data_IF_747496632039
#
_entry.id   IF_747496632039
#
_cell.length_a   1.000
_cell.length_b   1.000
_cell.length_c   1.000
_cell.angle_alpha   90.00
_cell.angle_beta   90.00
_cell.angle_gamma   90.00
#
_symmetry.space_group_name_H-M   'P 1'
#
loop_
_entity.id
_entity.type
_entity.pdbx_description
1 polymer ?
#
# COMPACT_ATOMS: atom_id res chain seq x y z
N UNK A 1 -26.20 -34.80 48.70
CA UNK A 1 -26.20 -34.98 50.18
C UNK A 1 -25.73 -33.36 50.17
N UNK A 2 -26.46 -32.61 51.36
CA UNK A 2 -26.68 -31.67 52.40
C UNK A 2 -25.66 -30.72 52.25
N UNK A 3 -25.18 -29.61 51.45
CA UNK A 3 -25.45 -28.23 52.63
C UNK A 3 -23.95 -27.70 52.98
N UNK A 4 -24.14 -26.21 52.53
CA UNK A 4 -23.14 -24.85 53.09
C UNK A 4 -23.83 -24.09 52.22
N UNK A 5 -24.43 -22.80 52.40
CA UNK A 5 -24.49 -21.80 53.60
C UNK A 5 -23.71 -21.06 52.78
N UNK A 6 -24.34 -19.42 52.61
CA UNK A 6 -24.73 -18.29 53.35
C UNK A 6 -25.32 -17.34 52.23
N UNK A 7 -26.29 -16.77 51.74
CA UNK A 7 -27.25 -16.15 52.22
C UNK A 7 -27.18 -14.66 52.64
N UNK A 8 -28.05 -13.55 51.36
CA UNK A 8 -28.79 -12.62 52.00
C UNK A 8 -29.61 -11.62 51.00
N UNK A 9 -31.33 -11.90 51.67
CA UNK A 9 -32.29 -10.54 51.26
C UNK A 9 -32.53 -9.67 52.15
N UNK A 10 -34.05 -8.57 51.83
CA UNK A 10 -34.65 -9.03 50.62
C UNK A 10 -35.15 -7.51 50.45
N UNK A 11 -35.72 -7.33 49.30
CA UNK A 11 -36.63 -6.17 48.52
C UNK A 11 -37.30 -5.65 49.86
N UNK A 12 -38.12 -4.13 49.62
CA UNK A 12 -38.76 -3.65 50.11
C UNK A 12 -39.51 -2.28 49.50
N UNK A 13 -40.73 -2.49 48.50
CA UNK A 13 -41.55 -1.56 47.96
C UNK A 13 -41.99 -0.20 48.52
N UNK A 14 -42.65 0.61 48.15
CA UNK A 14 -43.45 1.71 47.73
C UNK A 14 -44.02 2.55 49.52
N UNK A 15 -43.63 3.96 48.94
CA UNK A 15 -45.43 4.97 49.00
C UNK A 15 -45.52 5.94 48.35
N UNK A 16 -46.52 6.36 47.89
CA UNK A 16 -46.41 8.31 47.88
C UNK A 16 -47.42 8.45 49.00
N UNK A 17 -47.13 9.99 49.67
CA UNK A 17 -48.77 11.00 49.45
C UNK A 17 -48.19 12.21 49.86
N UNK A 18 -48.51 13.03 49.74
CA UNK A 18 -49.36 14.73 49.94
C UNK A 18 -48.17 15.54 50.96
N UNK A 19 -48.82 17.65 50.55
CA UNK A 19 -48.81 18.34 49.60
C UNK A 19 -49.61 19.56 50.43
N UNK A 20 -49.51 20.63 50.08
CA UNK A 20 -49.95 21.69 50.79
C UNK A 20 -49.02 22.36 51.85
N UNK A 21 -48.80 23.79 52.10
CA UNK A 21 -49.50 24.85 51.15
C UNK A 21 -48.89 26.23 51.77
N UNK A 22 -49.69 27.15 50.74
CA UNK A 22 -49.37 29.32 51.25
C UNK A 22 -47.89 29.66 51.25
N UNK A 23 -48.20 30.87 50.98
CA UNK A 23 -49.62 32.06 50.61
C UNK A 23 -49.08 33.07 49.47
N UNK A 24 -50.12 34.05 48.71
CA UNK A 24 -49.90 34.80 48.08
C UNK A 24 -50.86 36.55 48.19
N UNK A 25 -50.99 36.93 47.28
CA UNK A 25 -51.32 38.17 46.88
C UNK A 25 -50.05 39.74 46.97
N UNK A 26 -50.59 40.80 46.60
CA UNK A 26 -51.37 40.92 45.28
C UNK A 26 -51.16 42.02 44.82
N UNK A 27 -50.98 43.19 44.09
CA UNK A 27 -51.69 44.34 43.04
C UNK A 27 -51.25 45.42 43.14
N UNK A 28 -50.39 46.83 42.86
CA UNK A 28 -51.25 47.60 42.20
C UNK A 28 -50.27 48.76 41.68
N UNK A 29 -50.39 48.83 39.95
CA UNK A 29 -49.52 50.03 39.47
C UNK A 29 -48.49 51.04 39.36
N UNK A 30 -47.90 52.13 38.92
CA UNK A 30 -46.55 51.99 38.23
C UNK A 30 -45.86 53.24 37.96
N UNK A 31 -44.42 52.90 37.21
CA UNK A 31 -43.97 53.60 36.73
C UNK A 31 -42.76 55.00 37.59
N UNK A 32 -41.57 55.50 37.57
CA UNK A 32 -41.10 55.10 35.33
C UNK A 32 -39.80 54.54 35.70
N UNK A 33 -39.43 54.51 34.31
CA UNK A 33 -38.23 54.53 34.05
C UNK A 33 -36.59 54.86 34.60
N UNK A 34 -35.80 53.29 34.68
CA UNK A 34 -34.05 53.97 34.19
C UNK A 34 -33.15 53.15 33.37
N UNK A 35 -32.56 53.84 32.70
CA UNK A 35 -32.26 53.24 31.73
C UNK A 35 -30.60 52.94 31.25
N UNK A 36 -30.18 51.40 31.72
CA UNK A 36 -28.99 50.98 31.91
C UNK A 36 -28.64 49.63 30.59
N UNK A 37 -28.28 50.16 29.41
CA UNK A 37 -28.01 48.97 28.64
C UNK A 37 -26.87 47.97 29.11
N UNK A 38 -26.61 46.88 29.19
CA UNK A 38 -25.90 45.84 29.40
C UNK A 38 -24.94 45.84 28.22
N UNK A 39 -24.02 45.89 27.80
CA UNK A 39 -23.00 45.78 26.64
C UNK A 39 -23.14 44.23 26.30
N UNK A 40 -23.36 44.01 24.75
CA UNK A 40 -22.86 43.07 23.86
C UNK A 40 -21.62 41.96 24.13
N UNK A 41 -20.79 41.92 24.88
CA UNK A 41 -20.16 41.01 24.73
C UNK A 41 -20.46 39.06 24.35
N UNK A 42 -20.98 39.60 23.17
CA UNK A 42 -20.82 38.13 22.53
C UNK A 42 -19.44 37.76 22.11
N UNK A 43 -18.14 36.85 22.65
CA UNK A 43 -17.44 36.24 22.62
C UNK A 43 -18.14 35.28 21.04
N UNK A 44 -16.85 34.79 19.93
CA UNK A 44 -17.51 34.08 19.12
C UNK A 44 -17.45 32.63 20.20
N UNK A 45 -18.49 32.08 19.37
CA UNK A 45 -18.53 30.28 19.96
C UNK A 45 -17.76 29.94 19.00
N UNK A 46 -16.58 28.79 19.41
CA UNK A 46 -15.93 28.37 19.24
C UNK A 46 -16.85 26.96 18.26
N UNK A 47 -17.49 26.79 17.22
CA UNK A 47 -18.27 25.86 16.81
C UNK A 47 -17.26 25.02 16.21
N UNK A 48 -15.97 24.36 17.27
CA UNK A 48 -16.16 23.27 16.81
C UNK A 48 -16.78 21.95 16.81
N UNK A 49 -16.98 21.60 15.49
CA UNK A 49 -17.72 19.75 16.02
C UNK A 49 -16.66 19.02 16.87
N UNK A 50 -17.19 18.16 17.51
CA UNK A 50 -16.49 16.85 18.52
C UNK A 50 -15.62 16.47 16.79
N UNK A 51 -14.87 16.57 17.66
CA UNK A 51 -13.62 15.03 16.77
C UNK A 51 -14.13 14.23 16.44
N UNK A 52 -14.03 13.78 15.12
CA UNK A 52 -14.68 12.23 14.75
C UNK A 52 -13.87 11.76 15.02
N UNK A 53 -13.64 10.39 16.61
CA UNK A 53 -12.82 9.92 16.19
C UNK A 53 -13.07 8.50 15.78
N UNK A 54 -11.91 7.70 14.96
CA UNK A 54 -12.40 6.75 14.10
C UNK A 54 -10.89 5.32 14.75
N UNK A 55 -11.78 4.46 15.30
CA UNK A 55 -10.31 3.23 15.97
C UNK A 55 -9.87 2.66 14.60
N UNK A 56 -9.35 2.09 14.34
CA UNK A 56 -8.59 1.15 13.57
C UNK A 56 -7.72 0.34 13.84
N UNK A 57 -8.02 -1.06 13.23
CA UNK A 57 -7.22 -1.99 13.88
C UNK A 57 -6.24 -1.87 12.89
N UNK A 58 -4.62 -2.52 12.54
CA UNK A 58 -3.86 -2.62 11.70
C UNK A 58 -2.91 -4.29 11.93
N UNK A 59 -2.96 -5.42 11.11
CA UNK A 59 -2.75 -6.48 11.40
C UNK A 59 -1.55 -6.44 10.59
N UNK A 60 -0.17 -6.76 11.23
CA UNK A 60 0.90 -6.39 10.06
C UNK A 60 1.62 -8.12 10.15
N UNK A 61 2.08 -8.27 9.03
CA UNK A 61 2.57 -9.81 8.61
C UNK A 61 4.09 -9.48 9.44
N UNK A 62 5.41 -8.56 9.97
CA UNK A 62 5.96 -8.29 10.05
C UNK A 62 6.06 -7.35 11.28
N UNK A 63 7.24 -6.31 11.99
CA UNK A 63 7.14 -5.23 12.30
C UNK A 63 8.40 -4.02 11.52
N UNK A 64 8.22 -3.21 11.90
CA UNK A 64 9.22 -2.13 11.88
C UNK A 64 10.69 -2.12 11.61
N UNK A 65 10.99 -3.48 12.22
CA UNK A 65 12.59 -3.61 12.01
C UNK A 65 12.93 -4.10 10.48
N UNK A 66 11.99 -4.99 9.66
CA UNK A 66 12.10 -5.00 8.27
C UNK A 66 12.44 -3.81 7.54
N UNK A 67 12.82 -2.78 7.91
CA UNK A 67 13.09 -1.36 7.23
C UNK A 67 12.68 -1.61 5.44
N UNK A 68 11.50 -1.84 5.08
CA UNK A 68 11.46 -2.44 4.10
C UNK A 68 9.35 -2.34 4.29
N UNK A 69 8.67 -3.23 3.77
CA UNK A 69 7.49 -3.70 3.47
C UNK A 69 6.60 -2.73 4.64
N UNK A 70 6.65 -4.07 5.87
CA UNK A 70 5.90 -3.18 7.21
C UNK A 70 5.75 -2.34 7.61
N UNK A 71 6.99 -1.84 7.84
CA UNK A 71 7.85 -0.31 7.79
C UNK A 71 7.06 1.09 7.48
N UNK A 72 7.06 0.14 5.53
CA UNK A 72 6.47 1.15 4.67
C UNK A 72 4.33 1.44 5.27
N UNK A 73 4.13 0.63 5.53
CA UNK A 73 2.96 0.66 6.51
C UNK A 73 2.81 1.35 7.27
N UNK A 74 3.83 1.36 8.76
CA UNK A 74 3.61 1.96 9.86
C UNK A 74 4.07 3.92 9.02
N UNK A 75 4.74 4.17 8.08
CA UNK A 75 4.72 5.72 7.67
C UNK A 75 3.57 6.05 6.97
N UNK A 76 2.51 5.20 6.53
CA UNK A 76 1.90 5.18 5.68
C UNK A 76 0.89 5.95 6.81
N UNK A 77 0.30 4.84 8.04
CA UNK A 77 -0.28 5.15 9.28
C UNK A 77 -0.14 6.24 9.96
N UNK A 78 1.20 6.86 10.17
CA UNK A 78 1.75 8.26 10.60
C UNK A 78 1.03 8.84 9.82
N UNK A 79 1.53 9.03 8.54
CA UNK A 79 1.23 9.83 7.82
C UNK A 79 -0.07 10.55 7.39
N UNK A 80 -0.97 9.48 7.26
CA UNK A 80 -2.59 9.42 7.37
C UNK A 80 -3.34 10.36 9.02
N UNK A 81 -2.24 9.49 10.05
CA UNK A 81 -2.78 10.07 11.12
C UNK A 81 -2.60 11.48 11.33
N UNK A 82 -1.55 12.04 10.88
CA UNK A 82 -1.22 14.04 10.72
C UNK A 82 -2.59 14.73 9.78
N UNK A 83 -2.63 14.18 8.69
CA UNK A 83 -3.75 14.18 7.50
C UNK A 83 -4.35 14.41 8.02
N UNK A 84 -5.40 13.32 8.94
CA UNK A 84 -6.63 13.11 9.39
C UNK A 84 -7.19 14.15 10.65
N UNK A 85 -6.03 14.28 11.50
CA UNK A 85 -5.54 15.26 12.54
C UNK A 85 -6.09 16.60 11.90
N UNK A 86 -5.39 17.55 10.75
CA UNK A 86 -5.68 18.27 10.70
C UNK A 86 -7.67 19.09 9.76
N UNK A 87 -7.76 17.55 8.82
CA UNK A 87 -9.15 17.67 9.17
C UNK A 87 -9.73 17.36 10.17
N UNK A 88 -9.56 16.95 11.74
CA UNK A 88 -10.19 17.17 12.47
C UNK A 88 -10.63 15.83 13.05
N UNK A 89 -10.18 14.66 12.23
CA UNK A 89 -10.76 13.44 12.63
C UNK A 89 -9.42 12.45 13.74
N UNK A 90 -10.11 12.40 14.41
CA UNK A 90 -8.56 11.73 15.72
C UNK A 90 -8.54 9.81 15.14
N UNK A 91 -7.83 9.44 15.32
CA UNK A 91 -7.65 7.66 14.94
C UNK A 91 -6.71 7.10 16.09
N UNK A 92 -7.86 6.33 16.74
CA UNK A 92 -7.52 5.21 17.53
C UNK A 92 -6.55 4.53 17.08
N UNK A 93 -5.16 3.96 16.76
CA UNK A 93 -4.68 2.58 16.49
C UNK A 93 -4.16 1.91 17.09
N UNK A 94 -4.84 0.54 17.20
CA UNK A 94 -4.63 -0.81 17.92
C UNK A 94 -3.78 -2.26 16.69
N UNK A 95 -2.69 -2.11 16.84
CA UNK A 95 -1.50 -2.70 15.69
C UNK A 95 -1.18 -4.14 16.14
N UNK A 96 -1.63 -5.02 16.04
CA UNK A 96 -1.26 -6.60 15.78
C UNK A 96 -0.02 -7.09 14.48
N UNK A 97 0.91 -7.31 15.65
CA UNK A 97 2.40 -7.42 14.69
C UNK A 97 2.64 -8.86 14.76
N UNK A 98 3.67 -9.24 13.56
CA UNK A 98 4.38 -10.44 13.48
C UNK A 98 3.01 -11.46 13.07
N UNK A 99 1.80 -11.56 12.98
CA UNK A 99 0.86 -12.15 12.69
C UNK A 99 1.10 -13.24 11.03
N UNK A 100 1.37 -14.27 11.89
CA UNK A 100 1.90 -15.46 10.43
C UNK A 100 0.53 -15.15 9.19
N UNK A 101 0.47 -15.54 8.04
CA UNK A 101 -0.77 -16.12 6.85
C UNK A 101 -1.21 -17.60 7.18
N UNK A 102 -1.75 -17.60 9.12
CA UNK A 102 -2.41 -18.69 8.95
C UNK A 102 -3.54 -18.39 10.28
N UNK A 103 -4.41 -19.52 11.13
CA UNK A 103 -5.19 -19.01 11.58
C UNK A 103 -4.99 -17.93 12.72
N UNK A 104 -4.18 -17.46 13.10
CA UNK A 104 -3.49 -16.54 14.06
C UNK A 104 -3.99 -15.18 12.96
N UNK A 105 -4.15 -14.75 12.03
CA UNK A 105 -4.79 -14.16 11.21
C UNK A 105 -6.64 -14.04 11.68
N UNK A 106 -6.81 -14.71 11.57
CA UNK A 106 -8.58 -14.86 12.11
C UNK A 106 -8.37 -14.47 14.19
N UNK A 107 -8.17 -14.93 14.57
CA UNK A 107 -7.69 -14.20 16.03
C UNK A 107 -7.53 -13.01 15.95
N UNK A 108 -6.61 -12.26 15.07
CA UNK A 108 -6.11 -11.14 15.05
C UNK A 108 -7.47 -9.97 14.49
N UNK A 109 -8.23 -10.57 13.82
CA UNK A 109 -9.17 -9.81 13.11
C UNK A 109 -10.66 -10.21 13.81
N UNK A 110 -10.75 -11.02 15.08
CA UNK A 110 -11.38 -11.15 15.69
C UNK A 110 -11.57 -10.40 17.02
N UNK A 111 -10.16 -10.41 17.24
CA UNK A 111 -9.89 -9.35 18.56
C UNK A 111 -9.86 -7.89 18.56
N UNK A 112 -9.69 -7.33 17.27
CA UNK A 112 -9.40 -6.24 16.75
C UNK A 112 -11.20 -6.07 16.85
N UNK A 113 -12.10 -6.48 16.20
CA UNK A 113 -13.39 -6.29 16.02
C UNK A 113 -14.13 -6.25 17.53
N UNK A 114 -13.62 -6.99 18.33
CA UNK A 114 -14.50 -7.25 19.56
C UNK A 114 -13.44 -5.92 20.73
N UNK A 115 -12.41 -5.45 20.31
CA UNK A 115 -12.04 -4.45 20.79
C UNK A 115 -12.62 -3.06 20.60
N UNK A 116 -13.73 -3.17 19.36
CA UNK A 116 -14.64 -1.98 18.50
C UNK A 116 -13.80 -1.06 17.96
N UNK A 117 -13.00 -1.76 17.33
CA UNK A 117 -12.64 -1.03 15.73
C UNK A 117 -13.42 -0.57 14.79
N UNK A 118 -13.83 0.60 14.41
CA UNK A 118 -14.65 0.54 13.45
C UNK A 118 -14.13 0.47 11.78
N UNK A 119 -12.70 -0.02 11.57
CA UNK A 119 -11.85 -0.36 10.60
C UNK A 119 -11.07 -1.83 10.56
N UNK A 120 -10.58 -2.45 9.67
CA UNK A 120 -9.58 -3.19 10.17
C UNK A 120 -8.69 -3.37 8.97
N UNK A 121 -7.60 -2.99 9.03
CA UNK A 121 -6.67 -3.55 7.79
C UNK A 121 -5.33 -5.00 7.63
N UNK A 122 -5.57 -5.34 7.33
CA UNK A 122 -4.73 -6.47 6.53
C UNK A 122 -3.88 -6.50 5.76
N UNK A 123 -2.53 -6.37 6.47
CA UNK A 123 -1.58 -5.61 5.12
C UNK A 123 -0.98 -6.58 4.46
N UNK A 124 -1.33 -7.91 4.51
CA UNK A 124 -0.44 -9.13 3.47
C UNK A 124 -1.50 -10.00 2.45
N UNK A 125 -0.81 -10.59 1.29
CA UNK A 125 -1.44 -11.16 0.29
C UNK A 125 -2.40 -12.28 0.81
N UNK A 126 -1.86 -12.95 1.95
CA UNK A 126 -1.83 -14.20 2.50
C UNK A 126 -3.10 -13.87 3.95
N UNK A 127 -3.41 -12.94 4.15
CA UNK A 127 -4.16 -12.55 5.22
C UNK A 127 -5.99 -12.86 5.04
N UNK A 128 -6.36 -12.41 3.42
CA UNK A 128 -7.38 -12.06 2.88
C UNK A 128 -8.37 -13.44 3.36
N UNK A 129 -8.53 -14.88 2.94
CA UNK A 129 -8.57 -16.25 3.04
C UNK A 129 -8.89 -16.28 4.63
N UNK A 130 -8.76 -15.87 5.76
CA UNK A 130 -8.31 -15.72 6.91
C UNK A 130 -9.69 -14.29 7.35
N UNK A 131 -9.29 -13.43 6.85
CA UNK A 131 -10.65 -11.91 7.07
C UNK A 131 -11.24 -12.12 6.66
N UNK A 132 -11.87 -13.08 5.64
CA UNK A 132 -12.99 -12.97 4.89
C UNK A 132 -13.81 -14.30 5.57
N UNK A 133 -13.53 -14.89 7.05
CA UNK A 133 -13.91 -15.95 7.70
C UNK A 133 -15.44 -15.21 8.38
N UNK A 134 -14.22 -13.80 8.99
CA UNK A 134 -14.45 -13.26 10.01
C UNK A 134 -15.50 -12.21 9.63
N UNK A 135 -15.28 -10.97 8.61
CA UNK A 135 -16.02 -9.97 8.10
C UNK A 135 -17.77 -10.26 8.10
N UNK A 136 -18.00 -11.52 8.13
CA UNK A 136 -19.61 -11.95 8.16
C UNK A 136 -20.40 -11.78 9.27
N UNK A 137 -19.22 -12.16 10.39
CA UNK A 137 -19.87 -12.06 11.73
C UNK A 137 -19.55 -10.73 12.60
N UNK A 138 -19.12 -9.39 11.66
CA UNK A 138 -19.15 -8.21 11.68
C UNK A 138 -19.22 -7.38 10.96
N UNK A 139 -20.41 -7.46 10.91
CA UNK A 139 -21.10 -6.25 9.65
C UNK A 139 -21.09 -4.88 9.76
N UNK A 140 -20.95 -4.40 11.11
CA UNK A 140 -20.39 -3.08 11.48
C UNK A 140 -19.05 -2.74 11.36
N UNK A 141 -18.24 -3.36 10.97
CA UNK A 141 -16.55 -3.63 11.08
C UNK A 141 -16.38 -3.65 9.37
N UNK A 142 -15.51 -2.48 9.17
CA UNK A 142 -15.00 -2.35 7.46
C UNK A 142 -14.06 -3.19 7.55
N UNK A 143 -13.36 -3.82 6.46
CA UNK A 143 -12.20 -5.12 6.70
C UNK A 143 -11.50 -4.59 5.07
N UNK A 144 -9.91 -4.17 5.14
CA UNK A 144 -9.35 -4.08 4.24
C UNK A 144 -8.50 -5.12 4.12
N UNK A 145 -8.49 -5.94 2.63
CA UNK A 145 -7.25 -6.34 2.41
C UNK A 145 -5.87 -5.76 1.49
N UNK A 146 -4.80 -5.76 1.95
CA UNK A 146 -4.09 -4.88 1.18
C UNK A 146 -3.54 -6.52 0.15
N UNK A 147 -3.14 -5.96 -0.84
CA UNK A 147 -2.29 -6.63 -1.87
C UNK A 147 -3.45 -8.40 -2.70
N UNK A 148 -4.61 -8.73 -2.11
CA UNK A 148 -5.27 -9.86 -2.28
C UNK A 148 -6.48 -9.34 -3.32
N UNK A 149 -6.91 -10.29 -3.82
CA UNK A 149 -8.21 -9.64 -4.03
C UNK A 149 -9.73 -10.65 -3.93
N UNK A 150 -9.76 -11.35 -3.14
CA UNK A 150 -11.12 -12.34 -3.19
C UNK A 150 -12.24 -10.86 -2.24
N UNK A 151 -11.91 -10.15 -1.70
CA UNK A 151 -12.91 -9.07 -1.39
C UNK A 151 -13.60 -8.51 -2.83
N UNK A 152 -12.97 -8.51 -4.06
CA UNK A 152 -13.94 -7.63 -5.00
C UNK A 152 -15.06 -8.60 -5.47
N UNK A 153 -15.24 -9.44 -5.13
CA UNK A 153 -16.26 -10.21 -5.14
C UNK A 153 -17.32 -11.28 -4.56
N UNK A 154 -16.69 -11.23 -2.90
CA UNK A 154 -17.00 -12.15 -1.96
C UNK A 154 -18.71 -12.23 -1.44
N UNK A 155 -19.47 -11.10 -2.04
CA UNK A 155 -20.77 -10.24 -2.15
C UNK A 155 -20.51 -10.08 -0.29
N UNK A 156 -19.85 -9.61 0.05
CA UNK A 156 -19.87 -8.88 1.43
C UNK A 156 -19.84 -7.18 0.78
N UNK A 157 -20.85 -6.49 1.64
CA UNK A 157 -20.52 -4.87 1.82
C UNK A 157 -19.60 -4.08 2.52
N UNK A 158 -19.32 -4.86 3.79
CA UNK A 158 -17.90 -4.68 4.21
C UNK A 158 -16.11 -4.69 4.35
N UNK A 159 -16.31 -5.58 3.53
CA UNK A 159 -15.21 -6.11 2.65
C UNK A 159 -14.71 -4.71 1.78
N UNK A 160 -12.97 -4.55 1.46
CA UNK A 160 -12.27 -4.16 0.45
C UNK A 160 -11.01 -4.55 0.19
N UNK A 161 -10.44 -4.02 -1.14
CA UNK A 161 -9.49 -4.61 -1.18
C UNK A 161 -8.67 -3.39 -2.05
N UNK A 162 -7.00 -3.40 -1.49
CA UNK A 162 -6.50 -2.24 -1.70
C UNK A 162 -5.28 -2.60 -2.44
N UNK A 163 -5.15 -1.92 -3.04
CA UNK A 163 -3.53 -2.15 -3.91
C UNK A 163 -3.18 -0.79 -4.75
N UNK A 164 -1.60 -0.26 -4.97
CA UNK A 164 -1.69 0.35 -6.11
C UNK A 164 -0.57 0.14 -7.25
N UNK A 165 -0.73 1.35 -8.34
CA UNK A 165 -0.41 0.64 -9.58
C UNK A 165 1.33 1.09 -9.56
N UNK A 166 1.64 0.56 -8.65
CA UNK A 166 3.67 0.21 -8.00
C UNK A 166 4.21 0.21 -9.49
N UNK A 167 3.90 -0.92 -10.49
CA UNK A 167 4.86 -1.05 -11.79
C UNK A 167 5.05 0.51 -12.28
N UNK A 168 4.27 1.56 -12.07
CA UNK A 168 4.53 2.76 -12.51
C UNK A 168 6.08 3.50 -12.21
N UNK A 169 6.12 3.36 -10.89
CA UNK A 169 7.56 3.27 -9.57
C UNK A 169 8.54 2.55 -10.22
N UNK A 170 7.97 1.55 -10.43
CA UNK A 170 9.48 0.36 -11.50
C UNK A 170 9.69 0.93 -12.33
N UNK A 171 8.97 1.57 -13.33
CA UNK A 171 9.23 1.80 -14.48
C UNK A 171 10.30 3.29 -14.58
N UNK A 172 9.84 3.93 -13.70
CA UNK A 172 10.76 5.29 -13.43
C UNK A 172 11.86 5.13 -12.68
N UNK A 173 12.19 3.94 -11.87
CA UNK A 173 13.42 3.06 -11.36
C UNK A 173 14.50 2.41 -12.60
N UNK A 174 13.24 2.09 -13.45
CA UNK A 174 14.22 1.13 -14.91
C UNK A 174 14.38 2.72 -15.32
N UNK A 175 13.81 3.85 -15.65
CA UNK A 175 14.49 4.83 -16.14
C UNK A 175 15.98 5.42 -15.43
N UNK A 176 16.12 5.22 -14.36
CA UNK A 176 16.82 6.12 -13.71
C UNK A 176 18.01 4.87 -13.87
N UNK A 177 17.47 3.36 -13.71
CA UNK A 177 18.62 2.59 -14.13
C UNK A 177 19.36 2.59 -15.17
N UNK A 178 18.36 2.51 -16.52
CA UNK A 178 18.77 2.27 -18.05
C UNK A 178 19.50 3.59 -18.49
N UNK A 179 19.33 5.19 -17.68
CA UNK A 179 20.19 6.67 -17.80
C UNK A 179 21.66 6.38 -17.61
N UNK A 180 21.82 5.57 -16.19
CA UNK A 180 23.10 5.27 -15.37
C UNK A 180 23.72 4.03 -16.25
N UNK A 181 23.03 2.99 -17.01
CA UNK A 181 23.94 2.23 -17.91
C UNK A 181 24.10 2.80 -18.98
N UNK A 182 23.73 3.51 -19.70
CA UNK A 182 23.71 4.38 -20.76
C UNK A 182 24.95 5.20 -20.99
N UNK A 183 25.19 6.20 -19.85
CA UNK A 183 26.61 6.80 -19.02
C UNK A 183 27.57 6.03 -19.52
N UNK A 184 27.47 4.67 -18.41
CA UNK A 184 28.70 3.81 -18.47
C UNK A 184 28.95 3.50 -19.90
N UNK A 185 28.26 3.12 -20.69
CA UNK A 185 28.53 2.54 -22.03
C UNK A 185 29.08 3.84 -22.75
N UNK A 186 28.40 5.27 -22.96
CA UNK A 186 29.13 6.43 -23.77
C UNK A 186 30.59 6.92 -22.67
N UNK A 187 30.87 6.63 -21.97
CA UNK A 187 32.19 6.54 -21.45
C UNK A 187 32.84 5.85 -21.47
N UNK A 188 32.52 4.03 -21.69
CA UNK A 188 33.30 3.00 -22.17
C UNK A 188 33.63 2.28 -21.15
N UNK A 189 33.21 2.70 -20.20
CA UNK A 189 32.85 1.91 -18.99
C UNK A 189 32.77 0.28 -18.79
N UNK A 190 31.26 -0.15 -20.02
CA UNK A 190 30.68 -1.05 -20.13
C UNK A 190 30.84 -1.29 -21.49
N UNK A 191 30.51 -2.17 -22.05
CA UNK A 191 30.16 -2.60 -23.24
C UNK A 191 28.65 -2.55 -23.68
N UNK A 192 28.14 -2.19 -24.61
CA UNK A 192 26.42 -2.87 -24.83
C UNK A 192 25.97 -4.06 -24.22
N UNK A 193 26.92 -5.16 -24.33
CA UNK A 193 27.08 -6.59 -24.16
C UNK A 193 26.59 -6.85 -22.41
N UNK A 194 27.20 -5.69 -21.75
CA UNK A 194 27.59 -5.87 -20.75
C UNK A 194 26.20 -4.78 -19.86
N UNK A 195 25.49 -4.76 -20.36
CA UNK A 195 24.04 -4.41 -19.57
C UNK A 195 22.72 -5.06 -19.52
N UNK A 196 23.44 -5.68 -18.70
CA UNK A 196 22.68 -6.83 -17.90
C UNK A 196 22.16 -6.07 -16.33
N UNK A 197 21.04 -6.28 -15.86
CA UNK A 197 20.22 -5.98 -14.54
C UNK A 197 19.88 -7.13 -14.14
N UNK A 198 19.71 -7.00 -12.91
CA UNK A 198 19.18 -8.16 -11.83
C UNK A 198 18.01 -8.13 -11.08
N UNK A 199 17.27 -9.01 -11.13
CA UNK A 199 16.49 -8.83 -10.20
C UNK A 199 16.22 -9.62 -9.46
N UNK A 200 16.22 -9.43 -7.75
CA UNK A 200 15.42 -10.54 -6.85
C UNK A 200 14.07 -10.34 -6.76
N UNK A 201 13.38 -11.19 -7.10
CA UNK A 201 12.21 -11.56 -6.68
C UNK A 201 11.88 -12.63 -5.52
N UNK A 202 11.12 -12.50 -4.90
CA UNK A 202 10.19 -13.10 -3.68
C UNK A 202 9.42 -14.03 -4.20
N UNK A 203 8.34 -14.42 -4.95
CA UNK A 203 7.59 -15.27 -5.41
C UNK A 203 7.47 -15.13 -6.67
N UNK A 204 6.79 -16.03 -7.73
CA UNK A 204 6.38 -15.55 -9.10
C UNK A 204 4.91 -15.02 -9.52
N UNK A 205 4.24 -14.24 -8.43
CA UNK A 205 2.78 -13.87 -8.61
C UNK A 205 3.41 -12.49 -9.67
N UNK A 206 1.98 -12.22 -9.83
CA UNK A 206 1.69 -10.90 -11.01
C UNK A 206 2.41 -9.96 -10.22
N UNK A 207 2.00 -9.62 -9.24
CA UNK A 207 2.82 -8.73 -9.11
C UNK A 207 4.28 -8.18 -8.72
N UNK A 208 5.22 -9.38 -8.94
CA UNK A 208 6.46 -9.20 -8.90
C UNK A 208 6.75 -9.37 -10.63
N UNK A 209 6.06 -9.79 -11.44
CA UNK A 209 6.00 -10.09 -12.72
C UNK A 209 5.96 -8.61 -13.43
N UNK A 210 4.76 -7.68 -12.46
CA UNK A 210 4.48 -6.99 -13.39
C UNK A 210 5.38 -5.43 -13.23
N UNK A 211 5.50 -5.93 -11.64
CA UNK A 211 6.85 -4.76 -11.42
C UNK A 211 8.48 -5.15 -11.82
N UNK A 212 8.65 -6.34 -12.35
CA UNK A 212 10.20 -6.35 -12.73
C UNK A 212 10.13 -6.43 -14.25
N UNK A 213 8.88 -6.46 -14.70
CA UNK A 213 8.92 -6.20 -16.28
C UNK A 213 8.99 -4.80 -16.45
N UNK A 214 7.67 -3.72 -15.49
CA UNK A 214 7.83 -2.58 -15.97
C UNK A 214 9.05 -1.98 -15.41
N UNK A 215 10.37 -2.40 -14.58
CA UNK A 215 11.66 -1.67 -14.31
C UNK A 215 12.46 -2.11 -15.53
N UNK A 216 12.45 -3.19 -16.41
CA UNK A 216 13.23 -3.94 -17.51
C UNK A 216 12.95 -2.79 -18.52
N UNK A 217 11.22 -2.39 -19.11
CA UNK A 217 11.17 -1.32 -20.51
C UNK A 217 11.55 -0.15 -19.63
N UNK A 218 11.48 0.13 -18.06
CA UNK A 218 11.90 1.36 -17.56
C UNK A 218 13.20 1.38 -18.23
N UNK A 219 14.27 0.48 -18.46
CA UNK A 219 15.74 0.46 -18.59
C UNK A 219 15.99 0.32 -19.78
N UNK A 220 15.03 -0.02 -20.51
CA UNK A 220 15.28 -0.59 -21.96
C UNK A 220 14.79 0.71 -22.71
N UNK A 221 14.16 1.90 -22.20
CA UNK A 221 13.82 3.07 -22.79
C UNK A 221 14.99 3.85 -22.87
N UNK A 222 16.25 3.97 -21.72
CA UNK A 222 16.76 5.42 -22.12
C UNK A 222 18.05 3.92 -22.49
N UNK A 223 18.19 2.41 -21.85
CA UNK A 223 19.93 2.35 -22.41
C UNK A 223 19.05 0.61 -23.49
N UNK A 224 18.89 0.44 -24.55
CA UNK A 224 18.36 -0.55 -25.69
C UNK A 224 18.98 -1.61 -25.60
N UNK A 225 20.17 -1.84 -25.23
CA UNK A 225 20.95 -3.07 -25.09
C UNK A 225 20.74 -3.82 -23.78
N UNK A 226 19.55 -3.49 -22.89
CA UNK A 226 19.39 -3.85 -21.59
C UNK A 226 18.67 -5.18 -21.48
N UNK A 227 19.76 -5.78 -21.01
CA UNK A 227 18.51 -7.71 -20.95
C UNK A 227 18.25 -7.73 -19.26
N UNK A 228 17.64 -8.55 -18.50
CA UNK A 228 17.38 -8.83 -17.40
C UNK A 228 17.22 -10.46 -16.60
N UNK A 229 17.47 -10.50 -15.89
CA UNK A 229 18.05 -12.12 -15.36
C UNK A 229 16.92 -11.81 -14.01
N UNK A 230 16.48 -12.56 -13.51
CA UNK A 230 15.52 -12.35 -12.81
C UNK A 230 15.88 -14.11 -11.58
N UNK A 231 15.75 -13.96 -10.51
CA UNK A 231 16.29 -14.93 -9.47
C UNK A 231 15.31 -14.83 -8.46
N UNK A 232 14.38 -15.68 -8.50
CA UNK A 232 13.10 -16.26 -7.34
C UNK A 232 13.47 -16.80 -6.29
N UNK A 233 13.37 -16.24 -5.19
CA UNK A 233 14.09 -16.91 -3.63
C UNK A 233 12.89 -17.91 -2.74
N UNK A 234 11.58 -17.28 -2.99
CA UNK A 234 10.73 -18.39 -2.17
C UNK A 234 10.27 -17.60 -0.87
N UNK A 235 10.33 -16.64 -0.73
CA UNK A 235 9.74 -15.93 0.84
C UNK A 235 10.03 -14.41 0.61
N UNK A 236 9.01 -13.50 0.96
CA UNK A 236 9.37 -12.37 1.14
C UNK A 236 9.83 -11.62 1.87
N UNK A 237 9.99 -12.16 2.70
CA UNK A 237 11.32 -11.67 3.71
C UNK A 237 12.59 -12.84 4.14
N UNK A 238 13.65 -12.77 3.59
CA UNK A 238 14.80 -13.74 3.74
C UNK A 238 15.78 -13.14 3.52
N UNK A 239 16.28 -11.90 4.79
CA UNK A 239 17.69 -11.44 4.22
C UNK A 239 18.81 -12.18 3.98
N UNK A 240 18.99 -13.26 4.46
CA UNK A 240 19.94 -13.84 3.70
C UNK A 240 19.84 -15.01 2.63
N UNK A 241 19.00 -15.42 1.83
CA UNK A 241 18.43 -16.03 0.38
C UNK A 241 18.35 -14.68 -0.28
N UNK A 242 17.86 -13.39 0.45
CA UNK A 242 17.64 -12.26 -0.84
C UNK A 242 19.23 -11.70 -1.04
N UNK A 243 19.86 -11.93 0.03
CA UNK A 243 21.59 -11.13 -0.15
C UNK A 243 22.43 -12.53 -1.22
N UNK A 244 22.26 -13.48 -0.92
CA UNK A 244 22.88 -15.28 -1.36
C UNK A 244 22.38 -15.09 -3.32
N UNK A 245 21.19 -14.53 -3.57
CA UNK A 245 20.17 -14.39 -5.07
C UNK A 245 20.74 -12.95 -5.51
N UNK A 246 20.97 -11.69 -5.12
CA UNK A 246 21.91 -10.71 -5.46
C UNK A 246 23.09 -10.79 -5.80
N UNK A 247 23.64 -11.97 -5.13
CA UNK A 247 25.25 -11.99 -5.09
C UNK A 247 25.26 -12.65 -6.22
N UNK A 248 24.50 -13.86 -6.63
CA UNK A 248 24.35 -14.69 -7.96
C UNK A 248 24.26 -14.08 -9.05
N UNK A 249 23.54 -13.04 -9.01
CA UNK A 249 22.93 -12.23 -9.97
C UNK A 249 24.21 -10.91 -10.24
N UNK A 250 24.68 -10.37 -9.39
CA UNK A 250 26.18 -10.28 -9.43
C UNK A 250 27.16 -10.81 -10.23
N UNK A 251 27.34 -11.80 -9.53
CA UNK A 251 28.14 -13.13 -10.42
C UNK A 251 27.72 -13.80 -11.78
N UNK A 252 26.73 -13.17 -12.03
CA UNK A 252 26.07 -14.01 -13.57
C UNK A 252 26.38 -12.64 -14.46
N UNK A 253 26.90 -11.55 -13.47
CA UNK A 253 27.00 -9.96 -14.57
C UNK A 253 26.03 -9.21 -14.53
N UNK A 254 25.67 -9.24 -13.79
CA UNK A 254 24.36 -8.17 -13.37
C UNK A 254 25.12 -6.90 -12.70
N UNK A 255 24.90 -5.68 -13.22
CA UNK A 255 25.80 -4.52 -13.38
C UNK A 255 25.20 -3.71 -12.26
N UNK A 256 23.65 -4.43 -12.22
CA UNK A 256 22.74 -3.50 -11.79
C UNK A 256 21.56 -4.35 -10.92
N UNK A 257 21.40 -4.13 -9.92
CA UNK A 257 20.45 -4.77 -8.95
C UNK A 257 19.03 -4.08 -8.23
N UNK A 258 17.53 -4.63 -8.79
CA UNK A 258 16.12 -4.48 -7.72
C UNK A 258 15.92 -5.61 -7.30
N UNK A 259 14.95 -4.91 -6.24
CA UNK A 259 14.30 -6.37 -5.90
C UNK A 259 12.46 -6.43 -6.05
N UNK A 260 11.96 -6.93 -5.57
CA UNK A 260 10.28 -7.44 -5.14
C UNK A 260 10.42 -8.39 -3.90
N UNK A 261 11.44 -7.54 -2.78
CA UNK A 261 11.36 -8.64 -1.29
C UNK A 261 11.65 -7.26 -0.37
N UNK A 262 11.71 -7.78 1.21
CA UNK A 262 11.19 -6.76 2.03
C UNK A 262 12.74 -6.05 2.96
N UNK A 263 14.19 -7.13 2.58
CA UNK A 263 14.74 -6.77 3.15
C UNK A 263 15.64 -5.91 2.71
N UNK A 264 16.69 -5.15 3.29
CA UNK A 264 18.08 -4.10 3.06
C UNK A 264 19.24 -5.00 1.92
N UNK A 265 18.92 -6.18 2.28
CA UNK A 265 20.11 -6.97 1.54
C UNK A 265 20.87 -7.07 0.18
N UNK A 266 19.43 -7.14 -0.58
CA UNK A 266 19.92 -7.30 -2.18
C UNK A 266 20.94 -5.84 -2.29
N UNK A 267 20.29 -4.67 -1.71
CA UNK A 267 21.14 -3.53 -2.38
C UNK A 267 22.21 -3.05 -1.58
N UNK A 268 22.86 -3.69 -0.43
CA UNK A 268 23.97 -3.64 0.31
C UNK A 268 25.14 -4.71 -0.07
N UNK A 269 24.39 -5.84 -0.28
CA UNK A 269 25.01 -6.69 -1.32
C UNK A 269 25.69 -6.79 -2.67
N UNK A 270 24.51 -5.67 -3.66
CA UNK A 270 24.81 -4.77 -4.49
C UNK A 270 26.48 -4.08 -4.86
N UNK A 271 26.43 -3.06 -3.76
CA UNK A 271 27.30 -2.25 -3.37
C UNK A 271 28.71 -2.97 -2.56
N UNK A 272 28.44 -4.22 -1.92
CA UNK A 272 29.45 -5.21 -1.52
C UNK A 272 30.24 -5.94 -2.86
N UNK A 273 29.22 -5.86 -3.90
CA UNK A 273 30.07 -6.57 -5.70
C UNK A 273 30.21 -5.67 -6.25
N UNK A 274 30.27 -4.53 -6.46
CA UNK A 274 30.30 -3.16 -7.17
C UNK A 274 29.11 -2.95 -8.50
N UNK A 275 28.04 -3.81 -8.24
CA UNK A 275 26.80 -3.07 -8.62
C UNK A 275 26.13 -2.16 -7.91
N UNK A 276 25.52 -1.43 -9.34
CA UNK A 276 24.24 -0.27 -8.69
C UNK A 276 23.19 -0.72 -8.30
N UNK A 277 22.15 -0.04 -7.42
CA UNK A 277 20.64 -0.31 -7.22
C UNK A 277 19.89 0.45 -6.83
N UNK A 278 18.39 -0.62 -7.91
CA UNK A 278 17.12 0.50 -7.66
C UNK A 278 16.36 -0.39 -6.26
N UNK A 279 15.85 0.63 -4.95
CA UNK A 279 15.36 -0.43 -3.90
C UNK A 279 13.69 -0.18 -4.39
N UNK A 280 13.13 -0.68 -3.06
CA UNK A 280 11.71 -1.20 -3.23
C UNK A 280 11.78 -1.10 -1.66
N UNK A 281 10.01 -0.48 -1.44
CA UNK A 281 9.42 0.27 -0.05
C UNK A 281 10.35 1.54 0.85
N UNK A 282 11.40 1.19 0.80
CA UNK A 282 12.40 2.58 1.75
C UNK A 282 13.69 2.86 0.81
N UNK A 283 13.86 3.73 1.25
CA UNK A 283 14.85 4.69 0.79
C UNK A 283 16.53 3.85 1.33
N UNK A 284 17.44 3.72 0.04
CA UNK A 284 18.30 2.43 -0.03
C UNK A 284 19.91 3.25 0.45
N UNK A 285 19.76 4.75 0.12
CA UNK A 285 20.77 5.65 0.17
C UNK A 285 21.60 5.28 1.42
N UNK A 286 21.36 5.29 2.36
CA UNK A 286 21.50 5.03 3.74
C UNK A 286 22.48 4.06 4.19
N UNK A 287 21.95 3.06 3.75
CA UNK A 287 22.45 1.38 4.05
C UNK A 287 23.78 1.33 2.87
N UNK A 288 23.57 1.90 1.46
CA UNK A 288 24.04 1.29 0.38
C UNK A 288 24.24 2.56 -0.76
N UNK A 289 25.06 3.37 -0.41
CA UNK A 289 25.28 5.30 -0.68
C UNK A 289 26.19 4.87 -1.63
N UNK A 290 26.45 4.15 -2.38
CA UNK A 290 28.18 3.90 -3.33
C UNK A 290 27.01 3.21 -4.56
N UNK A 291 26.38 2.44 -4.26
CA UNK A 291 25.39 2.04 -5.30
C UNK A 291 23.64 1.87 -4.97
N UNK A 292 23.01 3.03 -4.18
CA UNK A 292 21.46 2.91 -4.37
C UNK A 292 21.76 4.30 -4.99
N UNK A 293 20.34 4.18 -6.52
CA UNK A 293 20.18 5.49 -7.31
C UNK A 293 19.01 6.17 -6.65
N UNK A 294 18.05 5.38 -6.62
CA UNK A 294 16.80 5.66 -6.44
C UNK A 294 16.01 4.57 -5.85
N UNK A 295 14.80 4.32 -4.51
CA UNK A 295 13.91 3.66 -5.15
C UNK A 295 12.48 3.95 -4.83
N UNK A 296 11.43 3.09 -5.00
CA UNK A 296 10.30 3.10 -5.19
C UNK A 296 9.10 2.80 -4.10
N UNK A 297 8.16 3.12 -3.35
CA UNK A 297 6.97 2.53 -2.64
C UNK A 297 5.90 2.92 -3.33
N UNK A 298 4.91 2.40 -2.49
CA UNK A 298 3.51 2.81 -2.31
C UNK A 298 3.14 3.38 -1.12
N UNK A 299 2.40 5.05 -1.22
CA UNK A 299 2.50 5.53 -0.43
C UNK A 299 0.82 5.50 0.20
N UNK A 300 0.61 4.21 1.25
CA UNK A 300 -0.24 3.63 1.99
C UNK A 300 -1.00 4.95 2.85
N UNK A 301 -0.55 6.06 2.80
CA UNK A 301 -0.84 7.64 3.45
C UNK A 301 -2.39 7.82 3.01
N UNK A 302 -1.86 7.79 1.70
CA UNK A 302 -3.64 8.33 0.56
C UNK A 302 -4.48 7.32 0.71
N UNK A 303 -4.39 5.94 0.40
CA UNK A 303 -5.44 5.31 0.56
C UNK A 303 -6.18 5.17 2.26
N UNK A 304 -4.94 5.15 3.07
CA UNK A 304 -5.58 4.96 4.53
C UNK A 304 -6.43 6.30 4.91
N UNK A 305 -6.31 7.94 4.52
CA UNK A 305 -6.57 8.60 4.73
C UNK A 305 -8.19 9.32 3.98
N UNK A 306 -8.22 8.06 3.30
CA UNK A 306 -9.18 7.94 2.19
C UNK A 306 -10.36 7.46 2.65
N UNK A 307 -9.92 5.66 3.20
CA UNK A 307 -10.99 4.74 3.77
C UNK A 307 -11.86 5.48 5.68
N UNK A 308 -10.14 5.86 5.93
CA UNK A 308 -10.81 6.38 7.67
C UNK A 308 -11.54 7.62 7.94
N UNK A 309 -11.35 8.58 6.44
CA UNK A 309 -12.33 9.90 6.54
C UNK A 309 -13.41 9.51 5.50
N UNK A 310 -14.15 8.04 5.11
CA UNK A 310 -14.94 7.57 4.21
C UNK A 310 -15.66 7.42 5.88
N UNK A 311 -15.40 6.15 6.74
CA UNK A 311 -15.89 5.52 7.80
C UNK A 311 -16.17 7.15 9.13
N UNK A 312 -15.58 7.66 9.33
CA UNK A 312 -16.00 9.08 10.04
C UNK A 312 -16.77 9.92 9.32
N UNK A 313 -17.27 10.06 7.92
CA UNK A 313 -18.40 10.33 7.71
C UNK A 313 -19.63 9.84 7.64
N UNK A 314 -19.07 8.79 7.80
CA UNK A 314 -20.39 7.23 7.50
C UNK A 314 -20.63 7.58 6.14
N UNK A 315 -20.12 7.01 4.72
CA UNK A 315 -19.58 7.32 3.68
C UNK A 315 -18.98 5.87 3.30
N UNK A 316 -19.53 5.15 2.23
CA UNK A 316 -19.23 3.89 1.99
C UNK A 316 -18.01 4.21 0.79
N UNK A 317 -16.77 3.44 0.63
CA UNK A 317 -15.84 3.85 -0.41
C UNK A 317 -15.27 2.67 -0.97
N UNK A 318 -14.95 2.63 -2.05
CA UNK A 318 -14.53 1.33 -3.03
C UNK A 318 -14.57 0.26 -2.42
N UNK A 319 -14.95 -0.54 -2.59
CA UNK A 319 -14.67 -2.37 -2.82
C UNK A 319 -13.14 -2.75 -3.19
N UNK A 320 -12.71 -2.30 -4.40
CA UNK A 320 -11.53 -2.33 -5.14
C UNK A 320 -11.22 -0.92 -5.52
N UNK A 321 -9.85 -1.02 -4.70
CA UNK A 321 -9.26 0.56 -5.10
C UNK A 321 -7.88 0.27 -5.63
N UNK A 322 -7.60 0.75 -6.49
CA UNK A 322 -6.01 0.95 -7.37
C UNK A 322 -5.86 2.04 -8.33
N UNK A 323 -4.74 3.13 -7.38
CA UNK A 323 -4.42 3.83 -8.51
C UNK A 323 -3.21 4.06 -7.85
N UNK A 324 -2.39 5.20 -9.23
CA UNK A 324 -0.83 4.85 -8.94
C UNK A 324 -0.26 6.41 -8.99
N UNK A 325 0.39 7.12 -10.05
CA UNK A 325 1.13 8.74 -9.42
C UNK A 325 -0.17 9.51 -9.79
N UNK A 326 -1.19 9.13 -10.46
CA UNK A 326 -2.38 9.93 -10.40
C UNK A 326 -2.73 10.52 -9.64
N UNK A 327 -2.80 9.87 -8.32
CA UNK A 327 -3.55 10.66 -7.09
C UNK A 327 -2.16 10.15 -6.10
N UNK A 328 -0.89 10.07 -6.27
CA UNK A 328 0.43 10.20 -5.51
C UNK A 328 0.34 8.92 -4.74
N UNK A 329 -0.54 7.69 -5.30
CA UNK A 329 0.09 6.43 -4.08
C UNK A 329 1.08 5.60 -4.11
N UNK A 330 1.61 6.34 -5.66
CA UNK A 330 2.80 5.62 -6.28
C UNK A 330 4.23 6.73 -5.98
N UNK A 331 4.96 6.43 -5.34
CA UNK A 331 5.97 7.81 -5.12
C UNK A 331 7.59 6.76 -5.45
N UNK A 332 7.74 7.73 -5.92
CA UNK A 332 9.74 7.68 -5.64
C UNK A 332 10.56 7.96 -4.63
N UNK A 333 11.36 7.50 -4.04
CA UNK A 333 12.24 8.33 -2.82
C UNK A 333 13.09 9.12 -3.32
N UNK A 334 14.41 10.37 -2.70
CA UNK A 334 15.18 10.83 -2.94
C UNK A 334 16.13 10.08 -3.87
N UNK A 335 16.44 11.13 -4.80
CA UNK A 335 17.74 10.47 -6.06
C UNK A 335 18.96 10.29 -5.45
N UNK A 336 19.78 9.48 -5.82
CA UNK A 336 21.24 9.98 -5.13
C UNK A 336 22.16 10.82 -6.58
N UNK A 337 22.01 11.73 -6.30
CA UNK A 337 22.85 12.64 -7.38
C UNK A 337 23.77 12.18 -7.03
N UNK A 338 24.46 12.42 -6.07
CA UNK A 338 26.08 11.83 -5.95
C UNK A 338 26.36 10.68 -6.86
N UNK A 339 25.38 9.73 -7.42
CA UNK A 339 26.17 8.48 -8.79
C UNK A 339 25.02 8.24 -9.59
N UNK A 340 24.04 9.00 -9.52
CA UNK A 340 23.08 9.40 -10.50
C UNK A 340 23.59 10.16 -11.73
N UNK A 341 23.23 9.49 -13.00
CA UNK A 341 23.34 10.07 -14.39
C UNK A 341 23.21 11.96 -14.35
N UNK A 342 24.48 12.60 -15.21
CA UNK A 342 23.51 13.79 -14.99
C UNK A 342 22.15 13.71 -16.12
N UNK A 343 21.51 14.84 -15.50
CA UNK A 343 20.05 14.72 -16.17
C UNK A 343 19.04 13.94 -15.62
N UNK A 344 19.22 12.42 -15.04
CA UNK A 344 18.30 12.16 -14.05
C UNK A 344 17.41 12.48 -13.39
N UNK A 345 16.88 13.82 -12.90
CA UNK A 345 16.39 14.43 -12.16
C UNK A 345 15.34 15.07 -13.21
N UNK A 346 15.95 15.76 -14.24
CA UNK A 346 14.74 16.06 -15.18
C UNK A 346 14.21 15.57 -15.83
N UNK A 347 15.02 14.29 -16.07
CA UNK A 347 14.08 12.81 -17.06
C UNK A 347 13.01 12.10 -15.83
N UNK A 348 13.37 12.01 -14.78
CA UNK A 348 12.37 11.41 -13.54
C UNK A 348 11.05 12.33 -13.75
N UNK A 349 10.99 14.04 -13.50
CA UNK A 349 9.97 14.26 -13.57
C UNK A 349 9.28 14.39 -15.00
N UNK A 350 9.69 14.52 -16.29
CA UNK A 350 9.22 14.20 -17.08
C UNK A 350 8.60 13.25 -17.63
N UNK A 351 9.04 11.85 -17.31
CA UNK A 351 8.68 10.38 -17.43
C UNK A 351 7.35 10.69 -16.24
N UNK A 352 7.22 10.96 -15.05
CA UNK A 352 6.09 11.00 -14.23
C UNK A 352 5.34 11.83 -14.75
N UNK A 353 5.58 12.76 -14.39
CA UNK A 353 4.21 13.60 -16.00
C UNK A 353 3.29 12.92 -16.68
N UNK A 354 4.50 11.96 -17.61
CA UNK A 354 3.95 11.33 -18.45
C UNK A 354 2.84 10.09 -18.21
N UNK A 355 3.56 9.21 -17.14
CA UNK A 355 2.60 8.80 -16.77
C UNK A 355 1.44 8.97 -16.11
N UNK A 356 1.55 10.15 -15.30
CA UNK A 356 0.60 11.12 -14.79
C UNK A 356 -1.03 11.63 -15.73
N UNK A 357 -0.39 12.31 -16.45
CA UNK A 357 -0.92 12.64 -18.10
C UNK A 357 -1.84 11.71 -19.11
N UNK A 358 -1.62 9.88 -18.53
CA UNK A 358 -1.63 9.08 -19.58
C UNK A 358 -0.70 9.16 -20.58
N UNK A 359 0.04 10.34 -21.15
CA UNK A 359 0.64 10.14 -22.91
C UNK A 359 1.88 8.94 -22.58
N UNK A 360 2.58 8.15 -21.33
CA UNK A 360 3.24 7.14 -21.31
C UNK A 360 2.39 5.87 -20.86
N UNK A 361 2.07 4.87 -21.47
CA UNK A 361 1.76 3.44 -20.99
C UNK A 361 2.84 2.57 -20.88
N UNK A 362 2.96 2.46 -19.23
CA UNK A 362 4.43 1.13 -19.20
C UNK A 362 4.33 0.00 -19.76
N UNK A 363 3.08 -0.35 -20.06
CA UNK A 363 2.92 -1.82 -20.94
C UNK A 363 2.42 -1.89 -22.25
N UNK A 364 2.78 -0.21 -22.82
CA UNK A 364 2.71 -0.30 -24.49
C UNK A 364 3.33 -1.25 -25.09
N UNK A 365 2.40 -2.43 -25.77
CA UNK A 365 2.81 -3.68 -26.44
C UNK A 365 3.83 -2.86 -27.88
N UNK A 366 3.74 -2.08 -28.07
CA UNK A 366 4.95 -1.65 -29.15
C UNK A 366 6.38 -2.16 -28.62
N UNK A 367 6.12 -1.66 -27.39
CA UNK A 367 7.82 -1.60 -26.87
C UNK A 367 8.37 -3.34 -26.45
N UNK A 368 7.62 -3.92 -26.24
CA UNK A 368 8.42 -5.67 -25.89
C UNK A 368 7.40 -6.83 -27.17
N UNK A 369 8.00 -8.27 -26.82
CA UNK A 369 7.44 -8.95 -27.38
C UNK A 369 7.57 -10.18 -26.87
N UNK A 370 7.14 -10.69 -26.90
CA UNK A 370 6.76 -12.70 -26.40
C UNK A 370 7.08 -13.44 -27.56
N UNK A 371 8.00 -14.29 -27.58
CA UNK A 371 8.50 -15.38 -28.51
C UNK A 371 8.71 -14.99 -30.18
N UNK A 372 9.13 -13.48 -29.86
CA UNK A 372 9.58 -12.21 -31.08
C UNK A 372 8.40 -11.89 -32.10
N UNK A 373 7.14 -11.91 -31.19
CA UNK A 373 5.58 -11.63 -31.87
C UNK A 373 5.08 -10.43 -30.81
N UNK A 374 4.29 -9.38 -31.33
CA UNK A 374 3.60 -8.42 -30.46
C UNK A 374 2.49 -9.09 -30.06
N UNK A 375 2.34 -8.56 -28.93
CA UNK A 375 1.19 -8.71 -27.69
C UNK A 375 -0.04 -7.94 -28.71
N UNK A 376 -1.34 -8.63 -28.97
CA UNK A 376 -1.98 -8.51 -29.59
C UNK A 376 -3.33 -8.51 -28.81
N UNK A 377 -3.76 -9.60 -27.82
CA UNK A 377 -4.62 -9.73 -26.94
C UNK A 377 -3.95 -10.92 -25.91
N UNK A 378 -4.58 -10.37 -24.08
CA UNK A 378 -4.39 -10.95 -23.77
C UNK A 378 -5.34 -10.68 -22.20
N UNK A 379 -5.82 -11.90 -21.70
CA UNK A 379 -6.71 -12.13 -20.92
C UNK A 379 -6.72 -11.31 -19.76
N UNK A 380 -7.46 -10.84 -19.29
CA UNK A 380 -7.30 -9.94 -17.77
C UNK A 380 -7.38 -11.30 -16.29
N UNK A 381 -8.68 -11.96 -16.65
CA UNK A 381 -8.86 -12.69 -15.38
C UNK A 381 -9.80 -14.08 -15.59
N UNK A 382 -8.73 -15.17 -14.65
CA UNK A 382 -9.68 -16.05 -15.13
C UNK A 382 -9.92 -16.64 -13.53
N UNK A 383 -11.68 -15.93 -13.31
CA UNK A 383 -12.18 -15.79 -11.79
C UNK A 383 -12.88 -16.59 -11.21
N UNK A 384 -12.62 -17.97 -11.96
CA UNK A 384 -12.97 -19.08 -11.25
C UNK A 384 -12.40 -20.12 -11.22
N UNK A 385 -11.17 -20.35 -11.85
CA UNK A 385 -9.93 -21.19 -11.57
C UNK A 385 -9.84 -22.68 -12.87
N UNK A 386 -10.93 -22.04 -13.66
CA UNK A 386 -10.86 -23.35 -14.59
C UNK A 386 -9.93 -23.68 -16.11
N UNK A 387 -8.96 -22.02 -15.65
CA UNK A 387 -8.02 -22.08 -17.02
C UNK A 387 -8.26 -21.43 -18.29
N UNK A 388 -10.02 -21.29 -18.08
CA UNK A 388 -10.77 -20.45 -19.10
C UNK A 388 -10.26 -18.95 -19.16
N UNK A 389 -10.67 -18.20 -19.56
CA UNK A 389 -10.81 -16.56 -19.72
C UNK A 389 -12.21 -16.31 -19.54
N UNK A 390 -12.76 -15.69 -18.18
CA UNK A 390 -13.91 -15.20 -17.47
C UNK A 390 -14.73 -13.82 -17.73
N UNK A 391 -13.62 -13.30 -18.28
CA UNK A 391 -13.72 -11.59 -18.68
C UNK A 391 -12.88 -10.66 -19.36
N UNK A 392 -12.92 -9.45 -19.98
CA UNK A 392 -12.38 -8.98 -21.30
C UNK A 392 -10.64 -9.25 -21.32
N UNK A 393 -10.24 -8.86 -22.61
CA UNK A 393 -8.58 -8.67 -23.18
C UNK A 393 -8.14 -7.07 -22.41
N UNK A 394 -7.19 -7.60 -21.47
CA UNK A 394 -6.46 -6.44 -21.00
C UNK A 394 -5.34 -5.57 -22.12
N UNK A 395 -5.37 -6.16 -23.17
CA UNK A 395 -5.01 -5.73 -24.15
C UNK A 395 -6.13 -4.43 -25.25
N UNK A 396 -6.12 -3.13 -24.74
CA UNK A 396 -6.82 -2.24 -25.92
C UNK A 396 -5.95 -1.17 -25.86
N UNK A 397 -6.17 0.01 -27.00
CA UNK A 397 -5.64 0.82 -27.79
C UNK A 397 -4.07 0.94 -27.49
N UNK A 398 -3.40 -0.15 -27.83
CA UNK A 398 -1.89 -0.14 -28.08
C UNK A 398 -1.82 -0.56 -26.52
N UNK A 399 -1.70 -0.88 -25.52
CA UNK A 399 -1.38 -1.41 -24.34
C UNK A 399 -1.43 -2.36 -23.96
N UNK A 400 -0.68 -3.18 -22.72
CA UNK A 400 -1.67 -4.33 -21.61
C UNK A 400 -2.02 -3.32 -20.47
N UNK A 401 -3.84 -2.92 -20.01
CA UNK A 401 -3.71 -2.23 -19.08
C UNK A 401 -3.75 -3.07 -18.05
N UNK A 402 -2.95 -3.32 -16.50
CA UNK A 402 -2.53 -3.73 -15.45
C UNK A 402 -3.58 -3.40 -14.63
N UNK A 403 -4.00 -3.91 -13.51
CA UNK A 403 -4.84 -3.35 -12.67
C UNK A 403 -6.12 -2.55 -13.01
N UNK A 404 -6.49 -2.93 -14.16
CA UNK A 404 -7.73 -1.76 -14.76
C UNK A 404 -9.08 -2.93 -14.45
N UNK A 405 -9.40 -3.88 -14.80
CA UNK A 405 -10.27 -4.83 -14.26
C UNK A 405 -10.78 -5.12 -12.82
N UNK A 406 -9.46 -5.26 -11.36
CA UNK A 406 -9.81 -5.37 -10.45
C UNK A 406 -8.09 -4.03 -9.82
N UNK A 407 -7.76 -4.61 -8.86
CA UNK A 407 -6.45 -3.53 -8.28
C UNK A 407 -5.44 -4.56 -8.02
N UNK A 408 -5.84 -6.11 -7.43
CA UNK A 408 -4.51 -7.09 -7.66
C UNK A 408 -4.24 -7.74 -9.47
N UNK A 409 -3.00 -6.80 -8.90
CA UNK A 409 -1.99 -7.60 -10.30
C UNK A 409 -2.22 -8.54 -11.03
N UNK A 410 -1.99 -8.45 -12.22
CA UNK A 410 -2.41 -10.04 -13.38
C UNK A 410 -1.38 -9.66 -14.93
N UNK A 411 -0.55 -9.19 -14.63
CA UNK A 411 0.40 -9.28 -15.60
C UNK A 411 1.25 -10.40 -15.06
N UNK A 412 0.95 -11.10 -15.60
CA UNK A 412 1.61 -12.55 -15.79
C UNK A 412 2.50 -13.14 -17.00
N UNK A 413 2.27 -12.07 -17.92
CA UNK A 413 3.33 -12.45 -19.39
C UNK A 413 4.98 -12.73 -19.27
N UNK A 414 5.22 -13.75 -19.88
CA UNK A 414 6.87 -13.82 -20.13
C UNK A 414 7.46 -12.88 -21.30
N UNK A 415 7.94 -11.95 -21.15
CA UNK A 415 8.32 -11.11 -22.34
C UNK A 415 10.18 -11.21 -22.76
N UNK A 416 10.26 -10.95 -23.88
CA UNK A 416 11.11 -11.36 -24.70
C UNK A 416 12.29 -10.31 -23.64
N UNK A 417 14.31 -10.84 -23.81
CA UNK A 417 14.25 -9.81 -22.86
C UNK A 417 14.94 -9.71 -21.63
N UNK A 418 14.03 -10.39 -20.63
CA UNK A 418 14.10 -11.36 -19.38
C UNK A 418 14.36 -13.09 -19.19
N UNK A 419 15.94 -12.96 -18.74
CA UNK A 419 15.98 -14.79 -18.24
C UNK A 419 15.44 -14.63 -16.61
N UNK A 420 14.75 -15.79 -17.04
CA UNK A 420 14.25 -16.51 -15.43
C UNK A 420 15.20 -17.51 -14.95
N UNK A 421 15.93 -17.38 -13.95
CA UNK A 421 17.19 -18.45 -13.69
C UNK A 421 16.40 -19.52 -12.92
N UNK A 422 15.32 -19.50 -12.18
CA UNK A 422 14.55 -20.60 -11.74
C UNK A 422 13.10 -20.40 -12.11
N UNK A 423 12.24 -21.59 -11.77
CA UNK A 423 10.86 -21.56 -12.12
C UNK A 423 9.97 -20.97 -10.74
N UNK A 424 9.12 -20.77 -11.22
CA UNK A 424 7.96 -20.86 -10.07
C UNK A 424 8.47 -20.94 -8.47
N UNK A 425 7.76 -19.79 -7.73
CA UNK A 425 7.42 -19.99 -6.34
C UNK A 425 5.72 -19.67 -6.52
#
# INVERSE_FOLDING_TARGET
>A
MKKRILALFLAGAMTLSLAACSGGSGSSTPAPADTTAPADTSAPADTTEPAKTVKVGLICIGDENDQGYTYNFVRGKEAATEALAAKGIEVEWVVKWNIGEDSGCEDANIELAEEGCDLIINNSYGFEPYMLKVAPDYPEVEFISCTNQGSWNDGLENTHNAFANIYEGRYLAGVVAGMKMQEMIDNGDITPEQAVIGYVGAYSFAEVISGFTAYYLGAKSMCPSTTMKVQFVGSWSNATEEGNAAAALCDLGCIMISQHSDNTSPATTAQSKGAFSCGYNNDMISVAPEASLISTRIDWSVYFEYAIEAVANGESFDQDWCHGMDMGAVVMTDLNEAIAAEGTAEKLAEVEKAIHDGTLQVFDTSTFTIDGAELTQAFALDTDGDFTPDSEEAVFDGAFHESYFQSAPYFALTIDGIEWLNSAF
#
